data_IF_481549556533
#
_entry.id   IF_481549556533
#
_cell.length_a   1.000
_cell.length_b   1.000
_cell.length_c   1.000
_cell.angle_alpha   90.00
_cell.angle_beta   90.00
_cell.angle_gamma   90.00
#
_symmetry.space_group_name_H-M   'P 1'
#
loop_
_entity.id
_entity.type
_entity.pdbx_description
1 polymer ?
#
# COMPACT_ATOMS: atom_id res chain seq x y z
N UNK A 1 -0.92 11.21 -13.68
CA UNK A 1 -1.04 10.86 -12.32
C UNK A 1 -0.15 9.94 -12.00
N UNK A 2 0.93 9.97 -10.40
CA UNK A 2 1.74 9.85 -10.18
C UNK A 2 1.41 8.65 -9.15
N UNK A 3 2.24 7.59 -8.65
CA UNK A 3 1.75 6.36 -7.67
C UNK A 3 1.48 6.57 -6.95
N UNK A 4 2.34 7.99 -6.27
CA UNK A 4 1.83 8.46 -4.97
C UNK A 4 0.25 9.09 -4.84
N UNK A 5 0.31 9.67 -6.31
CA UNK A 5 -1.25 10.44 -6.04
C UNK A 5 -2.76 8.88 -6.26
N UNK A 6 -2.13 7.90 -6.89
CA UNK A 6 -2.69 6.87 -7.09
C UNK A 6 -3.12 6.13 -5.38
N UNK A 7 -1.80 5.88 -4.86
CA UNK A 7 -1.86 5.47 -2.98
C UNK A 7 -2.96 6.16 -2.97
N UNK A 8 -3.26 7.35 -2.75
CA UNK A 8 -3.73 8.43 -2.02
C UNK A 8 -4.98 8.17 -2.45
N UNK A 9 -5.00 8.05 -3.80
CA UNK A 9 -6.62 8.09 -4.27
C UNK A 9 -7.79 6.98 -3.51
N UNK A 10 -6.96 5.99 -3.28
CA UNK A 10 -7.59 4.93 -2.79
C UNK A 10 -8.24 5.00 -1.58
N UNK A 11 -8.25 5.99 -0.82
CA UNK A 11 -8.65 6.21 -0.12
C UNK A 11 -8.38 5.58 1.41
N UNK A 12 -7.54 4.55 1.08
CA UNK A 12 -7.44 3.05 2.17
C UNK A 12 -5.64 3.50 2.99
N UNK A 13 -5.08 3.48 1.68
CA UNK A 13 -3.42 3.98 1.60
C UNK A 13 -3.27 5.48 2.00
N UNK A 14 -2.21 5.91 2.65
CA UNK A 14 -1.70 7.06 2.04
C UNK A 14 -0.06 6.80 2.20
N UNK A 15 0.62 7.46 0.64
CA UNK A 15 1.43 7.29 0.15
C UNK A 15 2.35 8.82 0.99
N UNK A 16 3.87 8.25 1.76
CA UNK A 16 3.91 10.03 2.57
C UNK A 16 5.88 9.19 1.91
N UNK A 17 6.13 10.12 1.46
CA UNK A 17 7.95 10.73 1.04
C UNK A 17 8.08 11.36 2.02
N UNK A 18 9.46 10.34 2.62
CA UNK A 18 9.94 10.47 4.05
C UNK A 18 12.00 10.52 3.95
N UNK A 19 11.72 10.23 2.48
CA UNK A 19 13.43 10.85 2.35
C UNK A 19 13.63 11.21 0.36
N UNK A 20 14.75 11.21 0.04
CA UNK A 20 14.55 11.92 -1.39
C UNK A 20 14.21 10.85 -2.17
N UNK A 21 14.44 9.40 -2.15
CA UNK A 21 14.29 8.47 -2.91
C UNK A 21 13.36 7.49 -2.45
N UNK A 22 12.63 8.17 -1.22
CA UNK A 22 11.76 7.02 -0.21
C UNK A 22 10.85 7.05 0.02
N UNK A 23 9.58 6.57 -0.12
CA UNK A 23 8.10 6.53 -0.10
C UNK A 23 7.48 5.85 0.81
N UNK A 24 7.11 5.97 2.10
CA UNK A 24 6.54 4.83 2.90
C UNK A 24 5.13 5.07 2.36
N UNK A 25 4.46 3.92 2.48
CA UNK A 25 3.16 3.40 2.34
C UNK A 25 2.24 3.12 3.52
N UNK A 26 1.64 3.67 3.90
CA UNK A 26 0.73 3.42 5.45
C UNK A 26 -0.90 3.43 5.22
N UNK A 27 -1.29 2.61 5.97
CA UNK A 27 -3.14 2.93 5.79
C UNK A 27 -3.51 3.58 6.23
N UNK A 28 -4.61 4.81 5.92
CA UNK A 28 -5.44 5.70 6.84
C UNK A 28 -5.58 5.36 8.02
N UNK A 29 -6.43 3.76 8.13
CA UNK A 29 -6.75 3.62 9.45
C UNK A 29 -5.50 3.11 10.23
N UNK A 30 -4.70 3.52 11.12
CA UNK A 30 -3.62 2.68 11.43
C UNK A 30 -3.86 1.72 12.46
N UNK A 31 -5.11 0.85 13.04
CA UNK A 31 -5.20 0.18 13.98
C UNK A 31 -4.92 -1.56 12.68
N UNK A 32 -5.32 -1.00 11.60
CA UNK A 32 -5.21 -1.70 10.47
C UNK A 32 -3.63 -2.47 10.33
N UNK A 33 -2.82 -1.74 10.33
CA UNK A 33 -0.77 -1.41 10.40
C UNK A 33 -1.15 -3.24 10.66
N UNK A 34 -0.93 -3.41 12.12
CA UNK A 34 -0.75 -5.12 12.84
C UNK A 34 -1.02 -5.74 12.17
N UNK A 35 -2.16 -5.66 11.72
CA UNK A 35 -3.19 -7.35 10.59
C UNK A 35 -2.44 -7.39 9.09
N UNK A 36 -2.24 -6.16 8.48
CA UNK A 36 -1.20 -6.07 7.51
C UNK A 36 0.14 -6.39 7.57
N UNK A 37 0.54 -6.16 8.54
CA UNK A 37 1.67 -6.70 8.93
C UNK A 37 2.20 -8.40 8.86
N UNK A 38 0.69 -8.75 10.07
CA UNK A 38 0.86 -10.42 10.76
C UNK A 38 0.66 -10.95 9.08
N UNK A 39 0.17 -10.56 7.82
CA UNK A 39 -0.45 -11.39 6.96
C UNK A 39 0.58 -11.75 6.32
N UNK A 40 1.81 -11.17 6.71
CA UNK A 40 3.19 -11.15 5.99
C UNK A 40 3.53 -12.35 5.31
N UNK A 41 3.13 -13.69 5.89
CA UNK A 41 3.66 -14.69 5.96
C UNK A 41 3.03 -15.67 5.19
N UNK A 42 1.56 -15.41 5.06
CA UNK A 42 0.92 -16.53 3.75
C UNK A 42 0.75 -15.00 2.63
N UNK A 43 0.82 -13.78 2.51
CA UNK A 43 0.89 -13.07 1.61
C UNK A 43 1.05 -13.12 -0.19
N UNK A 44 1.53 -14.43 -0.03
CA UNK A 44 1.53 -14.98 -1.67
C UNK A 44 0.51 -15.32 -2.01
N UNK A 45 -0.04 -16.89 -0.71
CA UNK A 45 -1.55 -16.95 -1.13
C UNK A 45 -2.98 -16.56 -0.91
N UNK A 46 -2.71 -15.95 0.06
CA UNK A 46 -3.48 -14.98 0.39
C UNK A 46 -3.17 -13.57 1.15
N UNK A 47 -3.06 -12.75 0.17
CA UNK A 47 -2.65 -11.04 0.65
C UNK A 47 -3.38 -10.82 0.42
N UNK A 48 -3.12 -9.67 2.14
CA UNK A 48 -4.18 -8.83 2.44
C UNK A 48 -4.75 -7.73 1.86
N UNK A 49 -5.70 -7.16 2.30
CA UNK A 49 -6.57 -5.99 0.97
C UNK A 49 -5.84 -5.36 0.40
N UNK A 50 -5.11 -4.41 1.09
CA UNK A 50 -3.71 -3.15 1.00
C UNK A 50 -2.85 -4.06 -0.29
N UNK A 51 -2.27 -5.07 0.32
CA UNK A 51 -1.31 -5.48 -0.59
C UNK A 51 -1.58 -5.87 -2.23
N UNK A 52 -2.91 -6.42 -2.17
CA UNK A 52 -4.07 -6.47 -3.49
C UNK A 52 -4.21 -4.98 -4.00
N UNK A 53 -4.48 -3.80 -3.34
CA UNK A 53 -4.41 -2.81 -3.82
C UNK A 53 -3.34 -2.17 -4.27
N UNK A 54 -2.03 -2.35 -3.52
CA UNK A 54 -0.55 -1.88 -4.31
C UNK A 54 -0.27 -2.47 -5.77
N UNK A 55 -0.26 -3.84 -5.80
CA UNK A 55 -0.14 -4.79 -7.05
C UNK A 55 -1.52 -4.12 -8.28
N UNK A 56 -2.47 -3.83 -7.94
CA UNK A 56 -3.48 -3.51 -8.99
C UNK A 56 -2.78 -2.01 -9.58
N UNK A 57 -1.91 -0.92 -8.73
CA UNK A 57 -1.41 0.08 -8.84
C UNK A 57 -0.13 -0.49 -10.04
N UNK A 58 0.51 -0.69 -9.55
CA UNK A 58 1.70 -1.16 -10.08
C UNK A 58 1.61 -1.74 -10.99
N UNK A 59 0.76 -2.93 -11.67
CA UNK A 59 0.41 -3.47 -12.78
C UNK A 59 -0.44 -2.14 -13.88
N UNK A 60 -0.93 -1.36 -13.56
CA UNK A 60 -1.46 -0.18 -14.07
C UNK A 60 -0.57 1.07 -14.99
N UNK A 61 0.72 0.84 -14.27
CA UNK A 61 1.68 1.41 -14.57
C UNK A 61 2.72 0.85 -15.18
N UNK A 62 2.30 1.07 -16.49
CA UNK A 62 3.02 0.43 -18.12
C UNK A 62 3.87 2.22 -18.65
#
# INVERSE_FOLDING_TARGET
MTTIQMVNNTGVLRAVKDGPTHVSVKPVQTSRMTEWINSRLTAIFNPHAFSKILQSISIKIK
#
